data_IF_292110257869
#
_entry.id   IF_292110257869
#
_cell.length_a   1.000
_cell.length_b   1.000
_cell.length_c   1.000
_cell.angle_alpha   90.00
_cell.angle_beta   90.00
_cell.angle_gamma   90.00
#
_symmetry.space_group_name_H-M   'P 1'
#
loop_
_entity.id
_entity.type
_entity.pdbx_description
1 polymer ?
#
# COMPACT_ATOMS: atom_id res chain seq x y z
N UNK A 1 -0.71 -29.45 12.59
CA UNK A 1 -0.63 -28.38 11.41
C UNK A 1 -1.33 -27.62 11.91
N UNK A 2 -0.98 -25.57 12.37
CA UNK A 2 -1.41 -25.17 12.48
C UNK A 2 -2.75 -24.78 11.44
N UNK A 3 -3.37 -23.67 12.09
CA UNK A 3 -4.36 -22.82 11.21
C UNK A 3 -3.60 -21.89 9.36
N UNK A 4 -2.86 -21.63 10.37
CA UNK A 4 -1.96 -21.03 9.42
C UNK A 4 -1.99 -21.71 7.70
N UNK A 5 -1.35 -22.98 8.42
CA UNK A 5 -0.94 -24.06 7.43
C UNK A 5 -2.00 -24.96 6.60
N UNK A 6 -3.28 -24.98 7.49
CA UNK A 6 -4.41 -25.16 6.51
C UNK A 6 -5.15 -24.30 5.63
N UNK A 7 -4.94 -23.06 6.20
CA UNK A 7 -5.57 -21.84 4.97
C UNK A 7 -4.43 -21.51 3.93
N UNK A 8 -2.78 -21.61 4.21
CA UNK A 8 -2.32 -22.00 3.02
C UNK A 8 -3.01 -23.05 2.11
N UNK A 9 -3.01 -23.95 2.21
CA UNK A 9 -3.52 -25.50 1.73
C UNK A 9 -4.83 -25.39 1.22
N UNK A 10 -5.77 -24.71 1.65
CA UNK A 10 -6.93 -24.50 1.24
C UNK A 10 -7.05 -23.45 0.22
N UNK A 11 -6.42 -22.31 0.14
CA UNK A 11 -5.76 -21.11 -0.87
C UNK A 11 -5.77 -22.00 -2.26
N UNK A 12 -4.77 -22.39 -2.65
CA UNK A 12 -4.40 -23.27 -3.83
C UNK A 12 -5.50 -24.29 -4.19
N UNK A 13 -6.66 -24.60 -4.04
CA UNK A 13 -7.60 -25.45 -3.88
C UNK A 13 -8.65 -24.81 -4.32
N UNK A 14 -8.97 -23.07 -4.40
CA UNK A 14 -10.28 -22.28 -4.41
C UNK A 14 -10.22 -22.44 -5.94
N UNK A 15 -11.42 -22.63 -6.50
CA UNK A 15 -12.00 -22.72 -7.78
C UNK A 15 -11.77 -21.64 -8.40
N UNK A 16 -11.09 -21.01 -9.44
CA UNK A 16 -11.18 -19.83 -9.89
C UNK A 16 -12.21 -18.78 -10.04
N UNK A 17 -13.35 -19.29 -10.61
CA UNK A 17 -14.58 -18.77 -10.52
C UNK A 17 -15.24 -18.02 -8.73
N UNK A 18 -14.44 -18.95 -7.96
CA UNK A 18 -14.60 -18.28 -6.74
C UNK A 18 -13.38 -17.36 -5.97
N UNK A 19 -12.21 -16.84 -6.83
CA UNK A 19 -11.27 -16.46 -6.02
C UNK A 19 -11.28 -15.13 -5.28
N UNK A 20 -12.32 -14.54 -6.77
CA UNK A 20 -12.59 -12.60 -6.19
C UNK A 20 -13.71 -13.19 -4.81
N UNK A 21 -14.33 -13.68 -4.58
CA UNK A 21 -15.15 -13.77 -3.13
C UNK A 21 -14.00 -13.56 -2.19
N UNK A 22 -13.09 -14.53 -2.41
CA UNK A 22 -11.90 -15.15 -1.21
C UNK A 22 -10.99 -14.04 -1.31
N UNK A 23 -10.68 -13.08 -2.47
CA UNK A 23 -9.61 -12.04 -2.04
C UNK A 23 -10.61 -11.05 -1.79
N UNK A 24 -12.10 -10.42 -1.79
CA UNK A 24 -13.05 -9.82 -1.09
C UNK A 24 -12.83 -9.78 0.67
N UNK A 25 -12.88 -10.57 1.00
CA UNK A 25 -13.04 -11.06 2.06
C UNK A 25 -11.49 -10.97 2.79
N UNK A 26 -10.55 -11.72 2.17
CA UNK A 26 -9.56 -11.46 2.71
C UNK A 26 -8.78 -9.99 2.70
N UNK A 27 -9.13 -9.04 2.03
CA UNK A 27 -8.99 -7.67 1.95
C UNK A 27 -9.69 -7.14 2.86
N UNK A 28 -10.89 -7.01 3.28
CA UNK A 28 -11.47 -6.80 4.10
C UNK A 28 -10.89 -7.38 5.42
N UNK A 29 -10.39 -8.92 5.97
CA UNK A 29 -9.56 -8.69 7.12
C UNK A 29 -8.73 -7.98 6.84
N UNK A 30 -7.71 -7.55 6.07
CA UNK A 30 -6.82 -6.59 6.45
C UNK A 30 -7.07 -5.46 5.89
N UNK A 31 -8.19 -5.20 5.80
CA UNK A 31 -8.42 -3.29 6.15
C UNK A 31 -8.53 -3.26 7.05
N UNK A 32 -7.42 -2.28 7.50
CA UNK A 32 -7.02 -1.67 9.08
C UNK A 32 -6.29 -2.58 10.10
N UNK A 33 -5.94 -3.45 9.29
CA UNK A 33 -4.71 -4.10 10.10
C UNK A 33 -3.42 -4.03 9.48
N UNK A 34 -3.31 -2.61 9.04
CA UNK A 34 -2.13 -2.23 8.78
C UNK A 34 -2.50 -0.44 8.67
N UNK A 35 -3.10 0.52 9.74
CA UNK A 35 -3.01 1.68 9.62
C UNK A 35 -1.65 2.18 9.69
N UNK A 36 -0.33 1.17 9.99
CA UNK A 36 1.11 1.47 9.50
C UNK A 36 1.19 1.84 7.94
N UNK A 37 1.45 2.95 7.78
CA UNK A 37 1.90 3.39 6.43
C UNK A 37 2.76 2.27 5.62
N UNK A 38 3.27 2.01 4.50
CA UNK A 38 4.05 1.23 4.02
C UNK A 38 5.37 1.80 3.99
N UNK A 39 6.52 0.58 3.84
CA UNK A 39 8.16 1.11 4.29
C UNK A 39 8.66 2.47 3.48
N UNK A 40 8.25 2.53 2.08
CA UNK A 40 8.23 3.26 1.46
C UNK A 40 7.57 4.81 1.92
N UNK A 41 6.51 4.71 2.22
CA UNK A 41 5.31 6.15 2.69
C UNK A 41 6.02 6.61 4.31
N UNK A 42 6.32 5.41 5.05
CA UNK A 42 7.34 5.39 6.30
C UNK A 42 8.53 6.33 5.98
N UNK A 43 9.87 5.87 4.87
CA UNK A 43 10.54 6.25 4.34
C UNK A 43 10.90 7.76 4.07
N UNK A 44 9.79 8.14 3.59
CA UNK A 44 9.04 9.30 3.04
C UNK A 44 8.92 10.66 4.14
N UNK A 45 8.26 9.78 5.01
CA UNK A 45 7.68 10.62 6.62
C UNK A 45 9.64 10.98 7.10
N UNK A 46 10.34 10.00 7.06
CA UNK A 46 11.87 10.56 7.49
C UNK A 46 12.44 11.10 6.69
N UNK A 47 12.60 11.18 5.80
CA UNK A 47 13.05 11.72 5.16
C UNK A 47 12.84 13.55 5.07
N UNK A 48 11.41 14.34 5.33
CA UNK A 48 11.20 15.20 5.76
C UNK A 48 11.41 15.86 7.38
N UNK A 49 11.37 14.09 7.95
CA UNK A 49 11.83 14.69 9.58
C UNK A 49 13.09 15.51 9.86
N UNK A 50 14.07 14.79 8.72
CA UNK A 50 15.35 14.71 8.58
C UNK A 50 15.97 15.98 7.84
N UNK A 51 14.96 17.01 7.07
CA UNK A 51 15.21 18.18 6.49
C UNK A 51 15.48 18.07 4.84
N UNK A 52 15.47 16.68 4.77
CA UNK A 52 15.15 16.64 3.01
C UNK A 52 14.34 17.04 2.37
N UNK A 53 13.67 16.10 1.29
CA UNK A 53 12.72 17.06 0.55
C UNK A 53 12.78 17.66 -0.68
N UNK A 54 12.19 17.80 -1.36
CA UNK A 54 12.06 18.86 -2.61
C UNK A 54 11.00 20.08 -1.97
N UNK A 55 11.59 21.45 -1.45
CA UNK A 55 10.81 22.54 -0.88
C UNK A 55 10.47 23.26 -2.20
N UNK A 56 9.23 23.24 -2.74
CA UNK A 56 8.36 24.02 -3.80
C UNK A 56 8.37 25.58 -3.33
N UNK A 57 8.85 26.23 -3.74
CA UNK A 57 9.12 27.83 -3.70
C UNK A 57 8.16 28.62 -4.94
N UNK A 58 7.65 28.08 -5.78
CA UNK A 58 7.38 28.99 -7.23
C UNK A 58 5.60 28.88 -6.42
N UNK A 59 5.02 29.62 -7.81
CA UNK A 59 3.48 29.45 -8.10
C UNK A 59 3.02 27.89 -8.19
N UNK A 60 1.82 27.72 -7.97
CA UNK A 60 0.81 26.72 -8.06
C UNK A 60 0.97 26.21 -9.52
N UNK A 61 1.04 27.60 -10.52
CA UNK A 61 1.02 26.84 -11.70
C UNK A 61 2.39 26.32 -11.87
N UNK A 62 3.40 26.99 -11.40
CA UNK A 62 4.80 26.77 -11.74
C UNK A 62 5.31 24.99 -11.15
N UNK A 63 4.23 24.62 -10.17
CA UNK A 63 4.42 23.62 -9.53
C UNK A 63 3.95 22.37 -10.67
N UNK A 64 2.70 22.49 -10.93
CA UNK A 64 2.03 21.55 -11.82
C UNK A 64 2.75 21.23 -13.11
N UNK A 65 3.46 22.50 -13.41
CA UNK A 65 3.94 22.12 -14.79
C UNK A 65 5.77 21.18 -13.98
N UNK A 66 6.73 21.83 -12.99
CA UNK A 66 7.26 20.54 -12.31
C UNK A 66 7.18 19.17 -12.51
N UNK A 67 5.75 19.24 -11.60
CA UNK A 67 5.08 17.89 -11.86
C UNK A 67 4.95 16.66 -12.89
N UNK A 68 4.59 17.62 -13.94
CA UNK A 68 4.24 16.98 -15.28
C UNK A 68 5.41 16.56 -16.04
N UNK A 69 6.36 16.74 -15.83
CA UNK A 69 7.80 16.95 -16.71
C UNK A 69 8.57 15.12 -16.77
N UNK A 70 7.48 14.68 -15.34
CA UNK A 70 8.14 12.89 -15.73
C UNK A 70 6.83 12.11 -16.70
#
# INVERSE_FOLDING_TARGET
MSDREKAKHLIDQIPEYKIELVLAYLQGVFDGVSETPNKETIAAFKEIEEGGGHLFSGSTEDLFIELSED
#
